data_IF_545157067961
#
_entry.id   IF_545157067961
#
_cell.length_a   1.000
_cell.length_b   1.000
_cell.length_c   1.000
_cell.angle_alpha   90.00
_cell.angle_beta   90.00
_cell.angle_gamma   90.00
#
_symmetry.space_group_name_H-M   'P 1'
#
loop_
_entity.id
_entity.type
_entity.pdbx_description
1 polymer ?
#
# COMPACT_ATOMS: atom_id res chain seq x y z
N UNK A 1 33.53 0.84 3.69
CA UNK A 1 32.32 0.81 3.08
C UNK A 1 31.36 1.53 2.98
N UNK A 2 30.57 1.28 2.04
CA UNK A 2 29.21 2.43 1.94
C UNK A 2 28.12 1.45 1.47
N UNK A 3 26.79 2.20 2.85
CA UNK A 3 25.88 1.77 2.93
C UNK A 3 24.63 2.35 2.16
N UNK A 4 24.04 2.64 1.47
CA UNK A 4 23.29 3.25 0.98
C UNK A 4 22.00 2.92 1.25
N UNK A 5 20.89 3.78 1.93
CA UNK A 5 19.77 3.03 2.19
C UNK A 5 18.98 3.26 1.16
N UNK A 6 17.74 1.81 1.08
CA UNK A 6 17.11 2.10 -0.07
C UNK A 6 16.14 3.30 0.05
N UNK A 7 15.98 4.02 -1.13
CA UNK A 7 15.27 5.77 -0.57
C UNK A 7 13.90 5.44 -1.17
N UNK A 8 13.51 5.61 -0.05
CA UNK A 8 12.05 6.23 -0.17
C UNK A 8 11.73 7.21 0.82
N UNK A 9 11.07 7.95 0.52
CA UNK A 9 10.93 10.13 1.07
C UNK A 9 10.08 9.57 2.32
N UNK A 10 8.83 8.62 2.31
CA UNK A 10 8.33 8.51 3.84
C UNK A 10 9.40 7.77 4.54
N UNK A 11 10.35 7.18 4.65
CA UNK A 11 10.99 6.14 5.61
C UNK A 11 12.71 7.14 5.66
N UNK A 12 13.20 7.77 4.51
CA UNK A 12 14.51 8.51 4.34
C UNK A 12 15.15 8.31 3.68
N UNK A 13 15.86 9.24 2.97
CA UNK A 13 16.76 8.89 1.70
C UNK A 13 18.31 9.57 2.18
N UNK A 14 19.19 8.37 3.09
CA UNK A 14 20.38 9.27 3.29
C UNK A 14 20.94 7.55 3.28
N UNK A 15 22.76 7.84 3.31
CA UNK A 15 23.47 7.28 3.82
C UNK A 15 24.77 7.36 4.20
N UNK A 16 25.49 5.91 4.87
CA UNK A 16 26.86 6.14 5.10
C UNK A 16 28.11 6.07 4.62
N UNK A 17 28.77 6.53 4.09
CA UNK A 17 30.16 6.45 4.16
C UNK A 17 31.57 6.47 4.97
N UNK A 18 31.65 5.11 5.03
CA UNK A 18 32.63 4.96 6.44
C UNK A 18 34.11 4.02 6.62
N UNK A 19 35.08 4.41 7.15
CA UNK A 19 36.18 3.56 7.41
C UNK A 19 36.31 3.56 8.64
N UNK A 20 36.80 2.20 8.97
CA UNK A 20 37.31 2.02 10.48
C UNK A 20 38.83 1.70 10.22
N UNK A 21 39.71 2.24 11.44
CA UNK A 21 40.77 1.60 11.90
C UNK A 21 41.17 0.84 12.66
N UNK A 22 41.85 -0.27 12.69
CA UNK A 22 41.82 -1.16 13.93
C UNK A 22 42.26 -1.05 14.93
N UNK A 23 43.71 0.12 14.53
CA UNK A 23 44.62 0.20 14.87
C UNK A 23 44.70 1.01 15.87
N UNK A 24 43.83 2.39 15.58
CA UNK A 24 43.05 3.12 16.55
C UNK A 24 41.83 3.32 17.05
N UNK A 25 41.11 2.16 16.77
CA UNK A 25 39.62 2.13 17.09
C UNK A 25 38.63 2.98 16.85
N UNK A 26 39.43 3.93 15.63
CA UNK A 26 38.87 5.14 15.20
C UNK A 26 37.84 4.91 14.09
N UNK A 27 36.59 4.95 14.06
CA UNK A 27 35.27 4.89 12.74
C UNK A 27 35.47 6.41 12.41
N UNK A 28 35.78 6.41 11.49
CA UNK A 28 35.13 7.90 10.38
C UNK A 28 34.05 7.72 9.34
N UNK A 29 33.00 8.71 8.99
CA UNK A 29 31.73 8.53 8.88
C UNK A 29 31.40 9.97 7.97
N UNK A 30 31.42 9.90 6.70
CA UNK A 30 30.11 10.56 6.18
C UNK A 30 28.66 10.40 6.11
N UNK A 31 28.18 10.71 6.72
CA UNK A 31 26.24 10.88 6.55
C UNK A 31 25.60 11.63 5.72
N UNK A 32 25.28 11.38 4.30
CA UNK A 32 25.00 12.17 3.36
C UNK A 32 23.51 12.12 2.94
N UNK A 33 22.70 12.50 2.29
CA UNK A 33 21.63 12.41 1.86
C UNK A 33 20.44 13.21 2.58
N UNK A 34 19.10 13.38 2.12
CA UNK A 34 17.84 14.32 2.44
C UNK A 34 17.91 14.30 3.74
N UNK A 35 17.72 15.24 4.65
CA UNK A 35 17.46 15.78 5.89
C UNK A 35 18.74 15.07 6.48
N UNK A 36 19.78 14.68 6.56
CA UNK A 36 21.68 14.36 6.38
C UNK A 36 22.15 16.19 7.18
N UNK A 37 21.81 17.30 6.48
CA UNK A 37 22.35 18.26 7.04
C UNK A 37 20.90 19.23 7.76
N UNK A 38 20.86 19.97 8.45
CA UNK A 38 20.27 20.54 9.58
C UNK A 38 19.00 21.43 8.99
N UNK A 39 19.28 21.53 7.29
CA UNK A 39 17.73 22.40 6.51
C UNK A 39 16.87 21.64 5.69
N UNK A 40 16.84 20.01 6.28
CA UNK A 40 16.01 19.85 5.29
C UNK A 40 14.70 19.47 6.22
N UNK A 41 13.36 19.75 5.43
CA UNK A 41 11.93 19.20 6.33
C UNK A 41 12.00 17.90 5.74
N UNK A 42 11.81 17.26 6.78
CA UNK A 42 11.55 15.46 6.60
C UNK A 42 10.39 15.41 5.92
N UNK A 43 9.88 13.98 5.88
CA UNK A 43 8.34 13.50 5.92
C UNK A 43 7.79 14.13 7.23
N UNK A 44 6.42 14.57 6.87
CA UNK A 44 5.34 14.94 7.76
C UNK A 44 5.21 14.77 8.68
N UNK A 45 4.89 13.17 8.46
CA UNK A 45 4.64 11.59 9.78
C UNK A 45 6.15 11.89 10.76
N UNK A 46 7.49 12.67 10.81
CA UNK A 46 8.34 12.65 11.49
C UNK A 46 8.55 14.20 12.25
N UNK A 47 8.52 13.78 13.78
CA UNK A 47 8.61 15.01 14.40
C UNK A 47 9.99 15.57 14.34
N UNK A 48 10.83 14.63 14.32
CA UNK A 48 12.53 15.10 13.72
C UNK A 48 13.03 14.83 12.36
N UNK A 49 13.97 15.81 12.36
CA UNK A 49 14.48 15.18 10.60
C UNK A 49 15.74 13.77 11.22
N UNK A 50 15.85 13.23 10.27
CA UNK A 50 16.40 12.02 10.53
C UNK A 50 17.83 12.11 11.07
N UNK A 51 18.75 12.93 10.47
CA UNK A 51 20.18 13.54 11.16
C UNK A 51 19.93 13.87 12.82
N UNK A 52 19.06 14.27 13.17
CA UNK A 52 18.84 14.81 14.53
C UNK A 52 18.88 13.28 15.59
N UNK A 53 17.56 12.53 14.96
CA UNK A 53 17.35 11.44 15.30
C UNK A 53 18.74 10.12 15.18
N UNK A 54 19.15 10.07 14.34
CA UNK A 54 20.71 9.55 13.84
C UNK A 54 21.91 10.10 14.95
N UNK A 55 21.59 11.06 15.32
CA UNK A 55 22.70 11.72 15.82
C UNK A 55 22.43 11.56 17.32
N UNK A 56 21.40 11.71 17.79
CA UNK A 56 21.24 11.20 18.85
C UNK A 56 20.97 9.93 19.14
N UNK A 57 20.82 8.99 18.69
CA UNK A 57 21.34 7.23 18.63
C UNK A 57 22.74 7.48 18.67
N UNK A 58 24.04 7.73 18.04
CA UNK A 58 25.19 8.10 17.98
C UNK A 58 25.35 8.13 19.85
N UNK A 59 25.21 9.68 20.14
CA UNK A 59 25.86 10.13 21.17
C UNK A 59 25.15 9.40 22.55
N UNK A 60 23.84 8.53 21.79
CA UNK A 60 23.26 7.86 23.26
C UNK A 60 24.13 6.25 23.90
N UNK A 61 24.91 5.81 22.55
CA UNK A 61 25.99 4.45 22.59
C UNK A 61 27.10 4.74 22.65
N UNK A 62 27.71 5.56 23.16
CA UNK A 62 29.23 6.15 23.45
C UNK A 62 30.10 5.19 23.60
N UNK A 63 30.16 4.15 24.39
CA UNK A 63 30.53 3.00 24.56
C UNK A 63 31.39 1.80 23.68
N UNK A 64 30.25 2.31 22.32
CA UNK A 64 30.28 1.23 21.74
C UNK A 64 31.06 2.08 20.52
N UNK A 65 31.23 3.17 20.17
CA UNK A 65 32.00 4.04 18.96
C UNK A 65 33.47 3.47 18.68
N UNK A 66 33.92 2.28 19.17
CA UNK A 66 35.38 2.12 19.17
C UNK A 66 34.79 0.94 18.57
N UNK A 67 33.45 0.31 17.87
CA UNK A 67 32.98 -1.10 17.62
C UNK A 67 33.02 -0.89 15.77
N UNK A 68 33.85 -1.02 14.52
CA UNK A 68 33.71 -1.72 13.36
C UNK A 68 32.02 -1.23 12.76
N UNK A 69 31.20 -1.82 13.48
CA UNK A 69 30.30 -2.10 13.17
C UNK A 69 28.93 -1.37 13.70
N UNK A 70 29.48 -0.29 14.44
CA UNK A 70 28.54 0.25 15.51
C UNK A 70 27.82 1.58 14.03
N UNK A 71 28.63 1.82 13.61
CA UNK A 71 27.62 3.32 12.70
C UNK A 71 27.17 2.39 11.81
N UNK A 72 26.92 1.33 10.66
CA UNK A 72 26.66 0.78 10.20
C UNK A 72 24.75 0.21 11.00
N UNK A 73 25.10 -0.79 12.15
CA UNK A 73 24.26 -1.09 12.82
C UNK A 73 23.18 0.08 13.34
N UNK A 74 24.05 1.27 13.67
CA UNK A 74 23.10 2.05 14.40
C UNK A 74 22.02 2.58 13.34
N UNK A 75 22.95 3.02 11.93
CA UNK A 75 22.00 3.45 10.85
C UNK A 75 20.99 2.38 9.92
N UNK A 76 21.25 1.05 9.88
CA UNK A 76 20.25 0.10 9.83
C UNK A 76 18.98 0.06 11.03
N UNK A 77 19.75 0.17 12.48
CA UNK A 77 18.58 0.11 12.99
C UNK A 77 17.62 1.36 13.21
N UNK A 78 17.98 2.54 12.91
CA UNK A 78 17.05 3.47 12.62
C UNK A 78 16.59 3.72 11.19
N UNK A 79 16.87 2.87 10.57
CA UNK A 79 15.89 3.12 9.11
C UNK A 79 14.88 1.57 9.20
N UNK A 80 15.33 0.81 9.90
CA UNK A 80 14.26 -0.60 10.41
C UNK A 80 13.57 0.32 10.96
N UNK A 81 13.82 0.67 12.05
CA UNK A 81 12.13 1.73 13.26
C UNK A 81 11.76 2.49 12.56
N UNK A 82 12.09 3.40 11.37
CA UNK A 82 11.11 4.13 10.95
C UNK A 82 10.09 3.15 9.67
N UNK A 83 10.71 2.79 9.16
CA UNK A 83 10.36 1.30 8.07
C UNK A 83 9.22 0.42 8.68
N UNK A 84 9.15 0.41 10.36
CA UNK A 84 8.60 -0.30 10.91
C UNK A 84 7.41 0.36 11.21
N UNK A 85 7.69 1.59 11.79
CA UNK A 85 6.37 2.77 11.84
C UNK A 85 5.44 2.64 10.78
N UNK A 86 6.23 2.95 9.52
CA UNK A 86 5.32 3.24 8.31
C UNK A 86 4.66 2.23 7.94
N UNK A 87 5.10 0.87 7.84
CA UNK A 87 4.22 -0.52 7.28
C UNK A 87 3.12 -0.61 8.54
N UNK A 88 3.60 -0.93 10.30
CA UNK A 88 2.55 -1.26 10.69
C UNK A 88 1.54 -0.55 10.97
N UNK A 89 2.06 0.90 11.03
CA UNK A 89 0.67 1.87 11.59
C UNK A 89 0.15 2.57 10.36
N UNK A 90 1.32 3.20 9.18
CA UNK A 90 0.77 4.04 8.07
C UNK A 90 -0.31 3.38 6.91
N UNK A 91 0.80 2.14 6.56
CA UNK A 91 0.04 1.10 5.54
C UNK A 91 -1.02 0.62 5.88
N UNK A 92 -0.80 -0.06 7.22
CA UNK A 92 -1.73 -1.36 7.87
C UNK A 92 -3.30 -0.39 8.12
N UNK A 93 -2.96 0.80 8.83
CA UNK A 93 -4.24 1.27 8.84
C UNK A 93 -4.95 2.12 7.26
N UNK A 94 -4.12 2.43 6.17
CA UNK A 94 -4.93 2.81 5.00
C UNK A 94 -5.20 1.33 4.12
N UNK A 95 -4.56 0.09 4.41
CA UNK A 95 -4.88 -0.97 4.19
C UNK A 95 -6.40 -1.18 5.03
N UNK A 96 -6.58 -1.59 6.32
CA UNK A 96 -8.02 -1.65 6.90
C UNK A 96 -8.98 -0.58 6.38
N UNK A 97 -8.57 -0.16 6.25
CA UNK A 97 -9.31 1.31 5.68
C UNK A 97 -10.48 0.74 3.96
N UNK A 98 -9.42 0.64 3.45
CA UNK A 98 -9.71 0.18 1.77
C UNK A 98 -10.81 -1.13 2.07
N UNK A 99 -10.05 -1.98 2.85
CA UNK A 99 -10.81 -3.41 2.97
C UNK A 99 -12.08 -3.51 3.37
N UNK A 100 -12.20 -2.26 4.66
CA UNK A 100 -13.87 -1.78 4.94
C UNK A 100 -14.65 -1.02 3.78
N UNK A 101 -13.91 -0.39 3.06
CA UNK A 101 -14.86 0.09 1.81
C UNK A 101 -14.66 -0.80 0.85
N UNK A 102 -14.45 -1.68 0.89
CA UNK A 102 -14.95 -3.60 -0.21
C UNK A 102 -15.40 -4.19 0.56
N UNK A 103 -15.84 -4.11 1.67
CA UNK A 103 -16.55 -5.21 2.86
C UNK A 103 -15.90 -6.04 2.66
N UNK A 104 -15.27 -6.52 2.67
CA UNK A 104 -14.15 -8.29 2.27
C UNK A 104 -13.62 -8.12 3.66
N UNK A 105 -13.32 -7.48 4.90
CA UNK A 105 -12.38 -8.01 5.83
C UNK A 105 -13.77 -6.98 7.07
N UNK A 106 -14.29 -8.32 8.00
CA UNK A 106 -14.86 -7.70 9.54
C UNK A 106 -14.02 -8.81 10.42
N UNK A 107 -13.17 -7.63 10.55
CA UNK A 107 -12.25 -8.69 11.86
C UNK A 107 -11.95 -8.45 13.57
N UNK A 108 -12.10 -8.91 14.41
CA UNK A 108 -12.01 -7.96 15.49
C UNK A 108 -13.25 -7.44 16.31
N UNK A 109 -12.88 -7.17 17.29
CA UNK A 109 -14.32 -6.54 18.30
C UNK A 109 -15.11 -5.45 18.02
N UNK A 110 -14.59 -4.75 16.87
CA UNK A 110 -15.15 -3.52 16.28
C UNK A 110 -16.79 -4.51 15.31
N UNK A 111 -17.08 -5.94 15.47
CA UNK A 111 -18.22 -6.12 14.38
C UNK A 111 -19.37 -5.22 14.82
N UNK A 112 -19.63 -4.73 15.59
CA UNK A 112 -21.44 -4.17 16.11
C UNK A 112 -21.59 -2.58 15.85
N UNK A 113 -20.64 -1.91 14.65
CA UNK A 113 -21.29 -0.84 14.28
C UNK A 113 -21.89 -1.31 12.93
N UNK A 114 -23.08 -1.48 13.56
CA UNK A 114 -24.21 -1.87 12.27
C UNK A 114 -24.52 -0.55 11.31
N UNK A 115 -24.28 -0.38 9.85
CA UNK A 115 -24.76 0.08 9.12
C UNK A 115 -24.42 0.92 7.77
N UNK A 116 -22.64 -0.10 7.63
CA UNK A 116 -22.51 0.47 6.25
C UNK A 116 -22.79 -0.31 5.37
N UNK A 117 -23.93 -0.41 4.48
CA UNK A 117 -24.42 -0.96 2.86
C UNK A 117 -22.73 -0.87 2.06
N UNK A 118 -23.31 -2.43 1.66
CA UNK A 118 -22.02 -2.83 0.74
C UNK A 118 -22.13 -1.99 -1.03
N UNK A 119 -21.27 -1.57 -1.21
CA UNK A 119 -21.17 -0.96 -2.22
C UNK A 119 -21.89 -1.30 -3.53
N UNK A 120 -21.98 -3.09 -3.79
CA UNK A 120 -22.43 -3.26 -5.05
C UNK A 120 -23.92 -3.57 -4.96
N UNK A 121 -24.50 -3.74 -3.54
CA UNK A 121 -25.96 -4.10 -3.45
C UNK A 121 -27.11 -2.96 -3.65
N UNK A 122 -26.40 -1.86 -2.70
CA UNK A 122 -27.77 -0.67 -2.09
C UNK A 122 -27.43 0.62 -3.27
N UNK A 123 -26.35 1.14 -3.55
CA UNK A 123 -26.15 2.03 -3.94
C UNK A 123 -26.35 2.21 -5.64
N UNK A 124 -27.45 3.42 -6.48
CA UNK A 124 -27.56 3.35 -7.82
C UNK A 124 -27.03 2.89 -8.46
N UNK A 125 -26.79 2.09 -9.66
CA UNK A 125 -25.67 1.78 -10.80
C UNK A 125 -24.71 3.04 -10.86
N UNK A 126 -25.11 4.36 -11.30
CA UNK A 126 -23.67 5.44 -11.20
C UNK A 126 -23.24 5.68 -10.31
N UNK A 127 -23.88 5.54 -8.68
CA UNK A 127 -22.91 6.33 -7.73
C UNK A 127 -22.24 4.65 -7.97
N UNK A 128 -22.40 3.26 -7.91
CA UNK A 128 -21.84 2.50 -7.63
C UNK A 128 -20.44 2.55 -8.38
N UNK A 129 -20.75 2.32 -9.85
CA UNK A 129 -19.16 2.85 -10.88
C UNK A 129 -18.32 3.84 -10.31
N UNK A 130 -18.80 4.62 -9.79
CA UNK A 130 -17.68 6.13 -9.25
C UNK A 130 -16.68 5.81 -8.16
N UNK A 131 -18.04 4.95 -7.07
CA UNK A 131 -17.13 4.62 -6.25
C UNK A 131 -16.29 3.49 -6.39
N UNK A 132 -16.42 2.59 -7.19
CA UNK A 132 -15.45 1.26 -7.59
C UNK A 132 -14.49 1.95 -8.11
N UNK A 133 -14.59 2.93 -8.96
CA UNK A 133 -13.71 3.35 -9.75
C UNK A 133 -12.40 4.43 -9.06
N UNK A 134 -12.66 4.29 -8.02
CA UNK A 134 -11.83 5.28 -6.92
C UNK A 134 -11.10 4.73 -6.44
N UNK A 135 -12.44 3.50 -5.60
CA UNK A 135 -11.26 2.41 -4.72
C UNK A 135 -10.41 1.57 -5.98
N UNK A 136 -10.37 1.60 -7.06
CA UNK A 136 -9.83 0.84 -7.58
C UNK A 136 -8.14 1.38 -8.10
N UNK A 137 -8.35 3.09 -8.13
CA UNK A 137 -7.48 4.06 -7.78
C UNK A 137 -6.56 3.54 -6.31
N UNK A 138 -7.11 3.85 -5.24
CA UNK A 138 -6.98 3.73 -4.25
C UNK A 138 -5.72 2.86 -3.96
N UNK A 139 -6.67 1.05 -3.89
CA UNK A 139 -6.10 0.06 -4.08
C UNK A 139 -5.15 -0.31 -4.85
N UNK A 140 -4.95 0.44 -6.12
CA UNK A 140 -3.69 0.40 -7.11
C UNK A 140 -2.74 0.86 -6.26
N UNK A 141 -2.80 2.30 -6.19
CA UNK A 141 -1.84 2.89 -5.36
C UNK A 141 -1.01 2.43 -4.09
N UNK A 142 -2.22 2.27 -3.03
CA UNK A 142 -1.56 0.67 -2.16
C UNK A 142 -0.49 -0.08 -2.44
N UNK A 143 -1.42 -0.64 -3.17
CA UNK A 143 -0.49 -1.61 -3.74
C UNK A 143 0.96 -1.82 -4.24
N UNK A 144 1.05 -0.74 -4.77
CA UNK A 144 2.54 -0.45 -5.37
C UNK A 144 3.24 0.19 -4.20
N UNK A 145 2.86 0.76 -3.15
CA UNK A 145 3.18 1.13 -2.43
C UNK A 145 3.86 -0.11 -1.06
N UNK A 146 2.83 -1.42 -1.15
CA UNK A 146 2.90 -2.73 -0.80
C UNK A 146 3.92 -3.37 -1.09
N UNK A 147 4.13 -3.41 -2.87
CA UNK A 147 5.33 -4.13 -3.50
C UNK A 147 6.60 -3.15 -3.06
N UNK A 148 6.87 -1.92 -3.20
CA UNK A 148 8.20 -1.16 -2.61
C UNK A 148 8.16 -1.34 -1.54
N UNK A 149 7.45 -1.51 -0.49
CA UNK A 149 8.30 -1.94 1.01
C UNK A 149 8.44 -3.18 1.32
N UNK A 150 7.97 -4.06 0.58
CA UNK A 150 8.61 -5.91 0.27
C UNK A 150 9.74 -5.55 0.12
N UNK A 151 10.09 -4.77 -0.99
CA UNK A 151 11.61 -4.33 -1.74
C UNK A 151 12.23 -4.16 -0.33
N UNK A 152 12.12 -3.09 0.20
CA UNK A 152 12.79 -2.64 1.76
C UNK A 152 12.67 -3.22 2.44
N UNK A 153 12.28 -3.82 2.70
CA UNK A 153 12.07 -5.19 3.78
C UNK A 153 13.09 -6.25 3.35
N UNK A 154 13.30 -6.83 2.13
CA UNK A 154 14.16 -7.88 1.78
C UNK A 154 15.45 -7.13 1.73
N UNK A 155 15.94 -5.86 1.21
CA UNK A 155 17.01 -5.20 1.22
C UNK A 155 17.52 -4.79 2.70
N UNK A 156 16.54 -4.49 3.75
CA UNK A 156 17.19 -4.64 5.21
C UNK A 156 17.40 -5.75 5.73
N UNK A 157 16.85 -6.75 5.60
CA UNK A 157 16.91 -8.06 5.77
C UNK A 157 18.15 -8.66 4.82
N UNK A 158 18.55 -8.74 4.09
CA UNK A 158 19.68 -8.47 3.23
C UNK A 158 20.87 -7.97 3.78
N UNK A 159 21.01 -6.88 4.16
CA UNK A 159 21.86 -5.78 4.75
C UNK A 159 22.28 -6.33 6.12
N UNK A 160 21.48 -6.57 6.76
CA UNK A 160 21.84 -6.89 8.84
C UNK A 160 22.06 -8.50 8.30
N UNK A 161 21.98 -9.12 7.43
CA UNK A 161 22.35 -10.69 7.59
C UNK A 161 24.51 -10.46 7.07
N UNK A 162 24.41 -9.91 5.71
CA UNK A 162 25.87 -9.44 5.43
C UNK A 162 26.24 -8.35 6.64
N UNK A 163 25.69 -8.16 7.36
CA UNK A 163 26.78 -7.36 8.26
C UNK A 163 27.11 -8.39 9.61
N UNK A 164 26.33 -9.38 10.25
CA UNK A 164 26.48 -10.86 10.12
C UNK A 164 27.38 -11.34 9.89
N UNK A 165 27.70 -11.46 8.95
CA UNK A 165 28.67 -12.13 8.28
C UNK A 165 30.07 -11.54 8.35
N UNK A 166 30.03 -9.91 8.41
CA UNK A 166 30.98 -9.41 8.15
C UNK A 166 31.50 -9.34 10.03
N UNK A 167 30.59 -9.60 10.59
CA UNK A 167 31.00 -9.53 12.29
C UNK A 167 31.56 -11.23 12.44
N UNK A 168 31.47 -11.62 12.08
CA UNK A 168 31.93 -13.22 12.12
C UNK A 168 33.28 -13.33 11.94
N UNK A 169 33.83 -12.46 10.37
CA UNK A 169 34.77 -12.56 9.65
C UNK A 169 35.88 -11.54 10.58
N UNK A 170 35.29 -9.88 11.32
CA UNK A 170 35.86 -9.71 12.21
C UNK A 170 36.43 -10.75 13.40
N UNK A 171 35.75 -11.59 13.88
CA UNK A 171 35.85 -12.34 15.21
C UNK A 171 37.23 -13.57 14.72
N UNK A 172 36.80 -14.04 13.65
CA UNK A 172 37.97 -14.74 12.98
C UNK A 172 39.34 -14.49 12.59
N UNK A 173 39.28 -13.08 12.54
CA UNK A 173 40.78 -12.36 12.27
C UNK A 173 41.50 -11.86 13.53
N UNK A 174 40.59 -12.59 15.11
CA UNK A 174 41.38 -12.15 15.74
C UNK A 174 41.14 -10.73 16.34
N UNK A 175 40.62 -9.70 15.41
CA UNK A 175 40.33 -8.37 15.44
C UNK A 175 38.85 -7.84 17.40
N UNK A 176 39.82 -8.41 17.76
CA UNK A 176 38.52 -8.54 19.27
C UNK A 176 38.33 -7.51 19.89
N UNK A 177 36.71 -6.60 19.78
CA UNK A 177 36.31 -6.04 20.46
C UNK A 177 35.85 -6.23 21.53
N UNK A 178 35.39 -5.69 23.10
CA UNK A 178 35.02 -6.08 24.04
C UNK A 178 33.91 -6.00 24.20
N UNK A 179 33.27 -5.60 22.80
CA UNK A 179 31.56 -4.96 22.71
C UNK A 179 31.10 -6.28 21.47
N UNK A 180 31.79 -7.25 20.50
CA UNK A 180 31.51 -8.25 19.94
C UNK A 180 30.18 -8.83 20.44
N UNK A 181 30.47 -9.30 21.59
CA UNK A 181 29.27 -9.98 21.69
C UNK A 181 27.80 -9.29 21.60
N UNK A 182 27.80 -8.36 22.22
CA UNK A 182 26.49 -6.87 22.21
C UNK A 182 26.07 -6.70 21.16
N UNK A 183 27.86 -6.80 19.90
CA UNK A 183 27.09 -6.13 18.56
C UNK A 183 26.79 -7.56 18.12
N UNK A 184 26.98 -8.96 17.96
CA UNK A 184 26.28 -10.03 17.65
C UNK A 184 24.85 -10.10 18.58
N UNK A 185 24.75 -9.80 19.68
CA UNK A 185 23.18 -9.82 20.32
C UNK A 185 22.22 -8.68 19.21
N UNK A 186 22.82 -7.34 19.24
CA UNK A 186 22.45 -5.75 18.78
C UNK A 186 22.22 -6.32 16.92
N UNK A 187 22.70 -7.09 16.33
CA UNK A 187 22.37 -7.52 15.37
C UNK A 187 21.87 -8.33 14.61
N UNK A 188 21.52 -9.95 15.83
CA UNK A 188 20.88 -10.52 15.83
C UNK A 188 18.82 -10.15 16.27
N UNK A 189 18.77 -9.34 16.80
CA UNK A 189 17.88 -8.81 17.43
C UNK A 189 17.45 -8.29 15.73
N UNK A 190 18.28 -6.60 15.83
CA UNK A 190 18.14 -6.26 14.04
C UNK A 190 17.22 -7.39 13.47
N UNK A 191 18.03 -8.17 12.61
CA UNK A 191 17.80 -9.22 11.66
C UNK A 191 16.46 -9.88 11.90
N UNK A 192 16.05 -10.32 13.52
CA UNK A 192 14.93 -10.70 13.52
C UNK A 192 13.57 -9.73 13.05
N UNK A 193 13.90 -8.59 13.76
CA UNK A 193 12.85 -7.67 13.25
C UNK A 193 12.54 -7.22 12.33
N UNK A 194 13.80 -7.13 11.01
CA UNK A 194 13.56 -7.08 9.85
C UNK A 194 13.08 -8.23 8.95
N UNK A 195 13.43 -9.36 9.62
CA UNK A 195 12.77 -10.70 9.09
C UNK A 195 11.02 -10.47 9.18
N UNK A 196 10.94 -10.24 10.41
CA UNK A 196 9.49 -10.04 11.11
C UNK A 196 8.64 -9.01 9.93
N UNK A 197 9.61 -7.61 10.39
CA UNK A 197 8.96 -6.99 9.06
C UNK A 197 8.15 -7.19 7.44
N UNK A 198 9.60 -7.91 7.12
CA UNK A 198 9.78 -8.56 5.72
C UNK A 198 8.42 -9.61 5.52
N UNK A 199 7.98 -10.65 7.10
CA UNK A 199 6.85 -11.24 6.52
C UNK A 199 5.44 -10.69 6.80
N UNK A 200 5.36 -9.49 7.42
CA UNK A 200 4.08 -8.80 7.55
C UNK A 200 4.23 -7.84 6.47
N UNK A 201 5.12 -7.08 5.52
CA UNK A 201 4.88 -7.02 4.46
C UNK A 201 4.56 -7.69 3.40
N UNK A 202 4.92 -9.26 3.51
CA UNK A 202 4.34 -10.18 2.35
C UNK A 202 3.62 -10.60 2.62
N UNK A 203 2.60 -10.77 3.83
CA UNK A 203 1.48 -11.20 3.89
C UNK A 203 0.46 -10.22 3.77
N UNK A 204 0.81 -9.03 4.21
CA UNK A 204 -0.10 -7.66 3.54
C UNK A 204 -0.46 -7.82 2.04
N UNK A 205 0.55 -7.88 1.84
CA UNK A 205 0.66 -8.07 -0.17
C UNK A 205 -0.22 -8.70 -0.53
N UNK A 206 -0.29 -10.18 -0.10
CA UNK A 206 -0.89 -11.37 -0.26
C UNK A 206 -1.99 -11.11 0.27
N UNK A 207 -2.60 -10.44 0.85
CA UNK A 207 -4.30 -9.93 1.33
C UNK A 207 -4.84 -9.04 0.05
N UNK A 208 -3.61 -8.40 0.02
CA UNK A 208 -4.37 -7.20 -1.01
C UNK A 208 -4.15 -7.56 -2.51
N UNK A 209 -3.42 -8.19 -2.86
CA UNK A 209 -3.82 -9.35 -4.05
C UNK A 209 -4.99 -9.50 -4.08
N UNK A 210 -5.26 -10.51 -3.10
CA UNK A 210 -6.82 -11.31 -2.75
C UNK A 210 -8.02 -10.22 -3.08
N UNK A 211 -7.92 -9.16 -2.19
CA UNK A 211 -8.53 -8.01 -2.30
C UNK A 211 -8.76 -7.24 -3.64
N UNK A 212 -7.73 -6.85 -4.53
CA UNK A 212 -7.74 -6.69 -5.80
C UNK A 212 -8.93 -7.47 -6.62
N UNK A 213 -8.66 -9.16 -6.75
CA UNK A 213 -9.52 -9.63 -7.29
C UNK A 213 -10.78 -9.49 -7.01
N UNK A 214 -11.18 -9.05 -5.72
CA UNK A 214 -12.53 -8.96 -5.34
C UNK A 214 -12.90 -8.00 -5.58
N UNK A 215 -12.48 -6.45 -5.70
CA UNK A 215 -12.46 -5.55 -6.72
C UNK A 215 -13.22 -5.70 -7.76
N UNK A 216 -12.68 -6.52 -8.54
CA UNK A 216 -12.76 -7.01 -10.15
C UNK A 216 -13.48 -7.40 -10.21
N UNK A 217 -14.30 -8.49 -9.21
CA UNK A 217 -15.51 -9.30 -9.42
C UNK A 217 -16.53 -8.48 -9.20
N UNK A 218 -16.65 -7.61 -8.07
CA UNK A 218 -17.70 -6.58 -7.68
C UNK A 218 -18.12 -5.34 -8.94
N UNK A 219 -16.77 -5.16 -9.23
CA UNK A 219 -17.12 -4.29 -11.26
C UNK A 219 -17.87 -5.32 -11.84
N UNK A 220 -17.47 -6.29 -12.43
CA UNK A 220 -17.97 -7.15 -13.17
C UNK A 220 -19.28 -7.59 -12.83
N UNK A 221 -19.63 -7.74 -11.69
CA UNK A 221 -21.30 -7.53 -10.78
C UNK A 221 -22.06 -6.37 -10.95
N UNK A 222 -21.48 -5.38 -11.26
CA UNK A 222 -21.99 -4.14 -11.26
C UNK A 222 -22.55 -3.52 -12.50
N UNK A 223 -21.79 -4.46 -13.43
CA UNK A 223 -21.46 -4.31 -15.09
C UNK A 223 -22.97 -5.39 -15.23
N UNK A 224 -22.86 -6.44 -14.86
CA UNK A 224 -23.77 -7.56 -15.51
C UNK A 224 -25.32 -6.94 -14.77
N UNK A 225 -25.31 -6.55 -13.88
CA UNK A 225 -26.52 -6.00 -12.87
C UNK A 225 -27.06 -5.15 -14.12
N UNK A 226 -26.00 -4.10 -14.70
CA UNK A 226 -26.62 -2.60 -15.36
C UNK A 226 -27.27 -3.07 -16.67
N UNK A 227 -26.51 -4.07 -17.27
CA UNK A 227 -26.62 -5.19 -19.02
C UNK A 227 -28.03 -5.94 -18.77
N UNK A 228 -28.34 -6.53 -17.56
CA UNK A 228 -29.36 -7.08 -17.14
C UNK A 228 -30.49 -6.35 -17.08
N UNK A 229 -30.66 -4.92 -16.26
CA UNK A 229 -31.82 -3.95 -16.22
C UNK A 229 -31.66 -3.39 -17.79
N UNK A 230 -30.87 -2.91 -18.61
CA UNK A 230 -30.77 -2.63 -20.03
C UNK A 230 -31.52 -3.47 -21.01
N UNK A 231 -31.47 -4.87 -20.67
CA UNK A 231 -32.34 -6.14 -21.50
C UNK A 231 -33.60 -6.12 -20.84
N UNK A 232 -33.65 -5.67 -19.42
CA UNK A 232 -35.40 -5.86 -19.40
C UNK A 232 -35.97 -4.69 -19.74
N UNK A 233 -35.19 -3.55 -19.97
CA UNK A 233 -36.18 -1.97 -20.17
C UNK A 233 -36.34 -2.77 -21.42
N UNK A 234 -35.40 -2.61 -22.60
CA UNK A 234 -35.49 -3.15 -23.91
C UNK A 234 -36.27 -3.78 -24.37
N UNK A 235 -36.73 -5.04 -23.60
CA UNK A 235 -37.70 -6.04 -23.71
C UNK A 235 -38.97 -5.47 -23.58
N UNK A 236 -38.75 -4.79 -22.71
CA UNK A 236 -40.39 -3.91 -22.39
C UNK A 236 -40.88 -2.68 -23.32
N UNK A 237 -39.56 -2.36 -24.37
CA UNK A 237 -39.78 -0.98 -24.55
C UNK A 237 -40.20 -2.02 -26.47
N UNK A 238 -39.75 -2.73 -26.52
CA UNK A 238 -39.93 -3.87 -27.60
C UNK A 238 -41.63 -4.36 -27.78
N UNK A 239 -41.77 -5.08 -26.66
CA UNK A 239 -42.90 -5.26 -25.93
C UNK A 239 -44.10 -3.69 -26.44
N UNK A 240 -43.90 -2.85 -25.70
CA UNK A 240 -44.64 -1.81 -26.03
C UNK A 240 -44.94 -0.86 -27.43
N UNK A 241 -43.65 -1.50 -28.32
CA UNK A 241 -43.33 -1.14 -29.61
C UNK A 241 -44.43 -1.86 -30.23
N UNK A 242 -43.88 -3.63 -30.36
CA UNK A 242 -45.27 -4.07 -31.18
C UNK A 242 -46.51 -3.88 -30.65
N UNK A 243 -47.00 -3.89 -29.66
CA UNK A 243 -48.18 -3.39 -29.56
C UNK A 243 -48.65 -2.11 -29.84
N UNK A 244 -48.44 -0.93 -30.15
CA UNK A 244 -47.91 0.21 -31.37
C UNK A 244 -48.31 -0.27 -32.51
N UNK A 245 -47.34 -1.05 -32.54
CA UNK A 245 -47.35 -1.53 -34.18
C UNK A 245 -48.57 -2.32 -34.72
N UNK A 246 -49.24 -3.17 -34.06
CA UNK A 246 -50.32 -3.86 -34.08
C UNK A 246 -51.83 -3.19 -34.07
N UNK A 247 -51.21 -2.34 -33.34
CA UNK A 247 -52.76 -1.38 -32.96
C UNK A 247 -52.66 -0.47 -34.18
N UNK A 248 -51.72 0.02 -34.28
CA UNK A 248 -51.68 1.21 -35.77
C UNK A 248 -52.00 0.10 -37.03
N UNK A 249 -51.82 -1.35 -37.18
CA UNK A 249 -51.68 -1.80 -38.30
C UNK A 249 -53.26 -2.12 -38.48
N UNK A 250 -54.27 -2.44 -36.92
CA UNK A 250 -55.28 -3.28 -37.23
C UNK A 250 -56.48 -1.78 -37.34
N UNK A 251 -55.99 -0.31 -37.10
CA UNK A 251 -57.26 0.60 -36.59
C UNK A 251 -56.47 1.75 -38.14
N UNK A 252 -55.75 1.36 -38.95
CA UNK A 252 -54.97 2.27 -39.96
C UNK A 252 -56.48 1.61 -41.36
N UNK A 253 -57.10 0.85 -41.55
CA UNK A 253 -57.78 0.49 -42.97
C UNK A 253 -59.35 1.38 -42.18
N UNK A 254 -59.73 1.02 -41.11
CA UNK A 254 -60.63 1.48 -40.78
C UNK A 254 -61.02 3.06 -40.60
N UNK A 255 -59.46 3.67 -40.09
CA UNK A 255 -59.77 4.98 -39.99
C UNK A 255 -59.82 5.65 -41.43
N UNK A 256 -59.09 4.68 -42.41
CA UNK A 256 -59.20 5.58 -43.89
C UNK A 256 -60.03 5.54 -44.35
N UNK A 257 -61.64 3.82 -44.14
CA UNK A 257 -62.67 3.77 -44.84
C UNK A 257 -63.51 4.82 -43.79
N UNK A 258 -63.81 5.10 -42.96
CA UNK A 258 -64.22 6.12 -41.81
C UNK A 258 -64.11 7.84 -42.53
N UNK A 259 -62.38 7.53 -42.59
CA UNK A 259 -62.53 9.04 -43.66
C UNK A 259 -63.19 9.33 -44.98
N UNK A 260 -63.04 8.18 -46.27
CA UNK A 260 -63.58 8.06 -47.30
C UNK A 260 -65.37 8.59 -47.04
N UNK A 261 -66.02 7.62 -45.88
CA UNK A 261 -67.12 8.24 -45.94
C UNK A 261 -67.50 9.10 -45.28
N UNK A 262 -66.91 9.79 -44.38
CA UNK A 262 -67.15 11.16 -43.45
C UNK A 262 -66.85 12.48 -44.10
N UNK A 263 -65.81 12.07 -45.21
CA UNK A 263 -66.14 13.57 -46.45
C UNK A 263 -67.25 13.55 -47.00
N UNK A 264 -67.91 14.67 -46.85
CA UNK A 264 -68.56 14.98 -47.79
C UNK A 264 -68.36 15.40 -49.02
N UNK A 265 -68.29 14.45 -49.80
CA UNK A 265 -67.84 14.63 -51.37
C UNK A 265 -69.16 14.93 -52.47
N UNK A 266 -70.58 15.35 -51.20
CA UNK A 266 -72.00 15.52 -52.02
C UNK A 266 -72.49 16.90 -51.39
N UNK A 267 -71.39 17.95 -50.76
CA UNK A 267 -72.03 18.78 -50.80
C UNK A 267 -71.89 19.99 -52.04
#
# INVERSE_FOLDING_TARGET
MVLKTYQKFQIGNYGLAFSHTFATGVSTGILHGTGAASYGEDYSLWAKIASMEIHQHIQAAQQMWNHPLFLPATIMQHHLIRSDYFCTVVLCNMFTDMQQQLGTTRSGRLYRTEGESSLATDAPVPQAKDSLRDLTIQMNSLMHELIEFCAVSNWQHACLKHLGDILTEIEDANQCSIYNNAMRLTLQRLLVLAESLRRGNNATREHGQADMNILYSLISQVDNRLNARMAAASSHDIAAMKTLAFLTTLFSPGTFIASLFSTSIFD
#
